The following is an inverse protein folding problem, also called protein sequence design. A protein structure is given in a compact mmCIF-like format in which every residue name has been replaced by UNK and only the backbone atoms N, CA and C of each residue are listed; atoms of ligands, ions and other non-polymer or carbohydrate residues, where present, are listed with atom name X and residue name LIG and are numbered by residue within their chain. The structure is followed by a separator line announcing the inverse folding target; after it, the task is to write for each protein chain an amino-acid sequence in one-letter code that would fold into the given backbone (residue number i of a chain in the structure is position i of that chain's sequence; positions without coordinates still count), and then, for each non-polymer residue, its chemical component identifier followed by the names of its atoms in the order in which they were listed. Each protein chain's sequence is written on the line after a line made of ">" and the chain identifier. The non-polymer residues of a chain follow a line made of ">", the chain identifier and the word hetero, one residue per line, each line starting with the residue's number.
data_IF_719738461793
#
_entry.id   IF_719738461793
#
_cell.length_a   1.000
_cell.length_b   1.000
_cell.length_c   1.000
_cell.angle_alpha   90.00
_cell.angle_beta   90.00
_cell.angle_gamma   90.00
#
_symmetry.space_group_name_H-M   'P 1'
#
loop_
_entity.id
_entity.type
_entity.pdbx_description
1 polymer ?
#
# COMPACT_ATOMS: atom_id res chain seq x y z
N UNK A 1 10.02 20.15 -9.85
CA UNK A 1 9.64 18.60 -9.21
C UNK A 1 8.95 17.86 -9.73
N UNK A 2 9.97 16.55 -10.28
CA UNK A 2 9.50 15.21 -10.94
C UNK A 2 7.90 14.92 -10.41
N UNK A 3 6.90 15.55 -10.45
CA UNK A 3 5.71 14.66 -10.23
C UNK A 3 5.94 12.59 -9.89
N UNK A 4 6.82 12.02 -8.87
CA UNK A 4 6.64 10.88 -8.64
C UNK A 4 4.80 10.33 -9.12
N UNK A 5 5.15 9.53 -10.29
CA UNK A 5 3.45 8.23 -10.83
C UNK A 5 3.40 8.09 -8.95
N UNK A 6 2.22 7.78 -8.64
CA UNK A 6 1.87 7.28 -7.30
C UNK A 6 1.19 5.59 -7.96
N UNK A 7 2.16 4.56 -7.20
CA UNK A 7 2.16 3.47 -7.61
C UNK A 7 0.23 3.01 -7.31
N UNK A 8 -0.18 2.60 -8.22
CA UNK A 8 -1.43 2.14 -7.98
C UNK A 8 -1.79 0.79 -7.29
N UNK A 9 -2.18 0.66 -6.49
CA UNK A 9 -2.52 -0.33 -5.23
C UNK A 9 -3.35 -1.54 -5.88
N UNK A 10 -3.19 -2.63 -6.12
CA UNK A 10 -3.23 -3.97 -6.58
C UNK A 10 -3.87 -4.65 -5.80
N UNK A 11 -5.35 -5.48 -5.58
CA UNK A 11 -5.47 -6.67 -4.70
C UNK A 11 -4.91 -7.47 -5.08
N UNK A 12 -4.39 -8.43 -3.79
CA UNK A 12 -3.53 -9.38 -3.85
C UNK A 12 -2.30 -9.33 -4.07
N UNK A 13 -1.53 -7.99 -4.21
CA UNK A 13 -0.15 -7.57 -4.44
C UNK A 13 0.39 -7.16 -3.09
N UNK A 14 1.85 -7.63 -2.59
CA UNK A 14 2.41 -7.45 -1.41
C UNK A 14 3.34 -6.19 -1.57
N UNK A 15 3.45 -5.50 -0.81
CA UNK A 15 3.74 -4.23 -0.64
C UNK A 15 4.80 -4.07 0.57
N UNK A 16 5.94 -2.98 0.46
CA UNK A 16 6.21 -2.35 1.98
C UNK A 16 6.45 -0.91 1.57
N UNK A 17 6.20 -0.43 3.16
CA UNK A 17 5.59 1.06 3.05
C UNK A 17 7.54 1.22 3.12
N UNK A 18 7.81 2.51 3.51
CA UNK A 18 9.13 3.39 3.86
C UNK A 18 9.37 2.89 5.38
N UNK A 19 8.87 2.46 6.34
CA UNK A 19 9.17 1.82 7.49
C UNK A 19 9.53 0.43 7.26
N UNK A 20 9.80 -0.39 5.91
CA UNK A 20 10.31 -1.57 5.58
C UNK A 20 9.25 -2.58 6.12
N UNK A 21 7.57 -2.08 6.55
CA UNK A 21 6.98 -3.47 6.83
C UNK A 21 5.91 -3.81 5.89
N UNK A 22 5.87 -5.26 5.73
CA UNK A 22 4.98 -5.42 4.88
C UNK A 22 3.83 -6.09 4.91
N UNK A 23 2.54 -5.27 3.45
CA UNK A 23 1.40 -5.72 3.73
C UNK A 23 0.63 -6.36 2.16
N UNK A 24 -0.26 -6.90 2.18
CA UNK A 24 -0.92 -6.76 1.14
C UNK A 24 -2.10 -6.24 0.70
N UNK A 25 -2.47 -6.30 -0.15
CA UNK A 25 -4.04 -5.21 -0.65
C UNK A 25 -5.10 -5.84 -0.74
N UNK A 26 -6.03 -5.89 -0.42
CA UNK A 26 -6.99 -6.96 -0.34
C UNK A 26 -8.70 -6.38 -0.60
N UNK A 27 -8.37 -5.20 -0.80
CA UNK A 27 -9.53 -3.95 -1.56
C UNK A 27 -8.93 -2.84 -2.20
N UNK A 28 -9.58 -2.16 -3.42
CA UNK A 28 -9.38 -1.08 -3.90
C UNK A 28 -10.23 -0.16 -4.32
N UNK A 29 -11.64 -0.54 -4.06
CA UNK A 29 -12.52 0.30 -4.69
C UNK A 29 -13.19 1.77 -4.46
N UNK A 30 -13.44 1.28 -3.10
CA UNK A 30 -13.88 2.94 -2.68
C UNK A 30 -12.62 3.72 -1.38
N UNK A 31 -11.60 2.60 -0.58
CA UNK A 31 -10.89 2.67 0.31
C UNK A 31 -10.23 1.58 -0.05
N UNK A 32 -8.39 1.75 -0.09
CA UNK A 32 -8.22 0.84 -0.13
C UNK A 32 -7.40 0.42 1.45
N UNK A 33 -7.87 -1.00 1.65
CA UNK A 33 -7.86 -1.85 2.68
C UNK A 33 -6.76 -2.83 2.52
N UNK A 34 -5.36 -2.74 3.58
CA UNK A 34 -4.33 -3.67 3.58
C UNK A 34 -4.14 -4.29 4.86
N UNK A 35 -3.92 -5.50 4.76
CA UNK A 35 -3.85 -5.97 5.74
C UNK A 35 -1.93 -6.33 6.02
N UNK A 36 -1.27 -5.67 6.65
CA UNK A 36 0.20 -5.74 7.41
C UNK A 36 0.60 -7.44 7.80
N UNK A 37 2.15 -8.10 7.83
CA UNK A 37 2.44 -8.98 7.99
C UNK A 37 2.30 -9.21 9.38
N UNK A 38 2.17 -8.20 10.48
CA UNK A 38 1.76 -8.37 12.00
C UNK A 38 0.52 -8.82 12.11
N UNK A 39 -0.48 -8.72 10.97
CA UNK A 39 -2.30 -9.17 11.18
C UNK A 39 -2.89 -7.97 11.51
N UNK A 40 -2.26 -6.37 11.57
CA UNK A 40 -2.97 -5.17 11.40
C UNK A 40 -4.05 -4.52 10.94
N UNK A 41 -4.61 -4.34 10.54
CA UNK A 41 -5.64 -4.24 9.24
C UNK A 41 -5.61 -2.23 9.24
N UNK A 42 -5.47 -1.76 8.04
CA UNK A 42 -5.68 -0.06 7.72
C UNK A 42 -6.92 0.21 6.53
N UNK A 43 -7.29 0.92 6.58
CA UNK A 43 -8.35 1.75 5.64
C UNK A 43 -7.79 2.74 5.15
N UNK A 44 -7.45 2.99 4.06
CA UNK A 44 -6.67 4.39 3.42
C UNK A 44 -7.24 4.94 2.38
N UNK A 45 -6.79 6.11 2.37
CA UNK A 45 -7.83 6.97 1.49
C UNK A 45 -6.67 7.26 0.53
N UNK A 46 -6.46 7.25 -1.17
CA UNK A 46 -5.69 8.01 -1.76
C UNK A 46 -4.74 8.72 -1.73
N UNK A 47 -4.82 9.60 -0.97
CA UNK A 47 -3.69 10.33 -0.15
C UNK A 47 -2.97 9.57 0.86
N UNK A 48 -3.92 9.39 1.42
CA UNK A 48 -2.78 8.12 2.74
C UNK A 48 -2.03 7.12 2.19
N UNK A 49 -2.39 6.55 0.91
CA UNK A 49 -1.84 5.43 -0.06
C UNK A 49 -0.54 6.17 -0.22
N UNK A 50 -0.68 7.32 -1.08
CA UNK A 50 0.43 8.10 -1.60
C UNK A 50 2.15 8.17 -0.32
N UNK A 51 0.82 8.54 0.91
CA UNK A 51 2.29 9.06 2.03
C UNK A 51 2.76 7.27 2.70
N UNK A 52 1.97 6.80 2.39
CA UNK A 52 2.68 5.11 2.76
C UNK A 52 4.28 4.99 1.88
N UNK A 53 4.19 5.33 0.91
CA UNK A 53 5.30 5.38 -0.12
C UNK A 53 5.14 3.69 -0.54
N UNK A 54 4.67 3.33 -0.88
CA UNK A 54 4.83 1.86 -1.29
C UNK A 54 5.78 1.32 -2.32
N UNK A 55 6.50 0.57 -1.76
CA UNK A 55 6.92 -0.47 -3.00
C UNK A 55 6.84 -1.77 -2.94
N UNK A 56 7.09 -2.08 -4.49
CA UNK A 56 6.74 -3.72 -4.87
C UNK A 56 7.36 -4.62 -3.63
N UNK A 57 7.28 -5.13 -3.33
CA UNK A 57 7.75 -6.44 -2.06
C UNK A 57 8.54 -7.48 -3.06
N UNK A 58 9.63 -7.60 -4.00
CA UNK A 58 10.62 -8.32 -4.30
C UNK A 58 10.82 -9.47 -3.62
N UNK A 59 10.71 -10.86 -4.71
CA UNK A 59 10.66 -11.87 -3.24
C UNK A 59 11.97 -12.32 -3.93
#
# INVERSE_FOLDING_TARGET
>A
MKKMCALQPMVGQVYRDMKNCSFIVLSNRERIFVEYADGHFERLQPKEWEKLGPSIAAF
#
